data_IF_884551646970
#
_entry.id   IF_884551646970
#
_cell.length_a   1.000
_cell.length_b   1.000
_cell.length_c   1.000
_cell.angle_alpha   90.00
_cell.angle_beta   90.00
_cell.angle_gamma   90.00
#
_symmetry.space_group_name_H-M   'P 1'
#
loop_
_entity.id
_entity.type
_entity.pdbx_description
1 polymer ?
#
# COMPACT_ATOMS: atom_id res chain seq x y z
N UNK A 1 -60.08 -5.73 -26.45
CA UNK A 1 -59.08 -4.88 -26.82
C UNK A 1 -57.99 -5.98 -26.26
N UNK A 2 -57.39 -6.57 -27.19
CA UNK A 2 -55.99 -6.56 -27.69
C UNK A 2 -55.19 -6.36 -27.22
N UNK A 3 -54.13 -7.03 -27.24
CA UNK A 3 -52.62 -6.70 -26.96
C UNK A 3 -51.64 -6.43 -27.60
N UNK A 4 -50.40 -6.32 -27.74
CA UNK A 4 -49.21 -5.43 -27.51
C UNK A 4 -48.42 -5.04 -28.84
N UNK A 5 -47.50 -4.32 -29.07
CA UNK A 5 -46.46 -4.55 -29.78
C UNK A 5 -45.19 -4.47 -28.57
N UNK A 6 -43.68 -5.85 -29.34
CA UNK A 6 -43.27 -6.03 -29.31
C UNK A 6 -41.71 -5.16 -29.95
N UNK A 7 -40.88 -5.55 -28.73
CA UNK A 7 -38.94 -4.88 -29.33
C UNK A 7 -38.75 -4.75 -30.93
N UNK A 8 -37.87 -4.01 -31.03
CA UNK A 8 -37.11 -4.54 -31.39
C UNK A 8 -35.22 -4.37 -30.56
N UNK A 9 -34.76 -5.93 -30.58
CA UNK A 9 -33.36 -6.15 -30.69
C UNK A 9 -32.37 -5.33 -32.00
N UNK A 10 -31.67 -4.92 -31.57
CA UNK A 10 -30.00 -4.53 -32.89
C UNK A 10 -29.22 -3.55 -32.33
N UNK A 11 -28.10 -3.66 -32.54
CA UNK A 11 -27.25 -4.54 -33.29
C UNK A 11 -25.40 -3.69 -32.78
N UNK A 12 -24.87 -5.01 -32.63
CA UNK A 12 -23.16 -4.75 -32.44
C UNK A 12 -22.60 -4.05 -33.76
N UNK A 13 -22.29 -2.46 -33.19
CA UNK A 13 -21.27 -2.26 -34.70
C UNK A 13 -19.89 -2.26 -33.67
N UNK A 14 -18.92 -3.09 -34.49
CA UNK A 14 -17.68 -2.83 -34.44
C UNK A 14 -17.76 -1.85 -35.26
N UNK A 15 -16.69 -0.43 -34.87
CA UNK A 15 -15.33 0.12 -35.64
C UNK A 15 -14.14 0.31 -34.97
N UNK A 16 -12.97 -0.72 -35.95
CA UNK A 16 -11.95 -0.80 -36.19
C UNK A 16 -11.09 0.28 -35.95
N UNK A 17 -9.91 0.23 -35.66
CA UNK A 17 -8.98 1.15 -35.95
C UNK A 17 -8.11 2.44 -35.46
N UNK A 18 -7.17 2.37 -34.87
CA UNK A 18 -5.73 2.69 -34.47
C UNK A 18 -4.79 2.32 -34.53
N UNK A 19 -3.97 1.94 -35.32
CA UNK A 19 -2.61 1.12 -35.32
C UNK A 19 -1.31 2.02 -34.99
N UNK A 20 -0.50 0.89 -33.97
CA UNK A 20 1.10 1.85 -33.96
C UNK A 20 1.75 0.59 -33.64
N UNK A 21 2.03 -0.02 -34.41
CA UNK A 21 2.99 -0.39 -34.76
C UNK A 21 4.29 -1.35 -34.18
N UNK A 22 3.91 -2.48 -34.70
CA UNK A 22 5.01 -3.43 -33.96
C UNK A 22 6.04 -3.54 -34.60
N UNK A 23 7.52 -3.41 -34.06
CA UNK A 23 9.03 -3.93 -34.63
C UNK A 23 8.81 -5.11 -34.75
N UNK A 24 9.27 -5.96 -35.76
CA UNK A 24 9.75 -7.31 -36.04
C UNK A 24 11.47 -7.27 -35.61
N UNK A 25 12.02 -8.36 -35.30
CA UNK A 25 13.37 -8.84 -35.99
C UNK A 25 14.46 -8.98 -34.80
N UNK A 26 14.32 -10.33 -34.62
CA UNK A 26 15.50 -11.35 -34.77
C UNK A 26 15.60 -12.88 -34.85
N UNK A 27 15.42 -12.97 -35.67
CA UNK A 27 16.02 -14.65 -35.60
C UNK A 27 17.66 -15.31 -35.85
N UNK A 28 17.39 -16.57 -34.64
CA UNK A 28 18.58 -17.34 -35.40
C UNK A 28 19.49 -17.83 -34.14
N UNK A 29 19.39 -19.15 -33.81
CA UNK A 29 20.87 -20.02 -33.31
C UNK A 29 19.98 -21.26 -32.48
N UNK A 30 19.77 -22.24 -32.97
CA UNK A 30 19.56 -23.61 -32.63
C UNK A 30 20.56 -24.31 -32.32
N UNK A 31 20.38 -24.90 -31.18
CA UNK A 31 20.99 -26.12 -31.02
C UNK A 31 20.72 -27.17 -29.47
N UNK A 32 20.07 -27.65 -29.48
CA UNK A 32 20.08 -29.54 -28.55
C UNK A 32 20.64 -29.11 -26.96
N UNK A 33 19.31 -29.13 -26.35
CA UNK A 33 19.47 -30.79 -25.04
C UNK A 33 19.63 -30.13 -23.93
N UNK A 34 18.62 -30.73 -22.37
CA UNK A 34 17.69 -30.80 -22.03
C UNK A 34 16.93 -30.25 -21.24
N UNK A 35 15.63 -30.54 -20.61
CA UNK A 35 14.87 -30.05 -19.82
C UNK A 35 15.45 -29.79 -18.12
N UNK A 36 15.48 -28.85 -17.48
CA UNK A 36 16.18 -29.00 -16.32
C UNK A 36 15.76 -27.50 -15.89
N UNK A 37 15.01 -26.90 -15.22
CA UNK A 37 15.22 -25.52 -13.90
C UNK A 37 14.85 -24.61 -15.04
N UNK A 38 13.44 -24.14 -14.53
CA UNK A 38 12.91 -22.59 -14.93
C UNK A 38 13.18 -22.00 -13.45
N UNK A 39 13.04 -21.07 -13.31
CA UNK A 39 13.11 -20.21 -12.31
C UNK A 39 12.35 -18.77 -12.81
N UNK A 40 10.84 -19.09 -12.61
CA UNK A 40 10.00 -18.03 -13.32
C UNK A 40 10.11 -16.84 -12.29
N UNK A 41 11.43 -16.20 -12.90
CA UNK A 41 11.27 -14.66 -12.11
C UNK A 41 10.47 -13.81 -12.84
N UNK A 42 10.05 -13.32 -11.67
CA UNK A 42 8.96 -11.81 -11.49
C UNK A 42 9.86 -10.96 -12.65
N UNK A 43 8.65 -10.30 -13.09
CA UNK A 43 9.41 -9.49 -14.77
C UNK A 43 10.69 -8.16 -13.57
N UNK A 44 11.26 -7.78 -14.11
CA UNK A 44 11.73 -6.92 -13.61
C UNK A 44 11.44 -5.57 -13.37
N UNK A 45 10.06 -5.38 -14.20
CA UNK A 45 9.38 -4.35 -13.59
C UNK A 45 8.52 -4.42 -11.91
N UNK A 46 7.92 -5.75 -11.93
CA UNK A 46 7.39 -6.14 -10.94
C UNK A 46 8.37 -5.54 -9.80
N UNK A 47 9.31 -6.51 -10.06
CA UNK A 47 10.81 -6.46 -8.37
C UNK A 47 11.32 -4.91 -8.62
N UNK A 48 10.77 -4.23 -9.50
CA UNK A 48 11.59 -2.57 -9.35
C UNK A 48 10.09 -2.12 -8.51
N UNK A 49 8.96 -2.47 -9.02
CA UNK A 49 7.58 -1.24 -8.03
C UNK A 49 7.09 -1.86 -6.57
N UNK A 50 7.44 -3.12 -6.30
CA UNK A 50 7.96 -3.79 -4.60
C UNK A 50 9.40 -3.04 -4.12
N UNK A 51 10.24 -2.70 -4.73
CA UNK A 51 11.47 -2.24 -4.41
C UNK A 51 11.24 -0.83 -4.05
N UNK A 52 10.34 0.21 -4.83
CA UNK A 52 10.83 1.30 -4.88
C UNK A 52 9.27 1.84 -3.72
N UNK A 53 8.48 0.99 -3.45
CA UNK A 53 7.24 1.02 -2.23
C UNK A 53 7.99 0.48 -0.99
N UNK A 54 8.63 -0.58 -0.49
CA UNK A 54 9.35 -0.83 0.35
C UNK A 54 10.75 0.10 0.72
N UNK A 55 11.26 0.70 -0.21
CA UNK A 55 12.43 1.46 0.22
C UNK A 55 11.82 3.23 0.77
N UNK A 56 10.52 3.23 0.01
CA UNK A 56 10.37 4.49 0.53
C UNK A 56 9.96 4.72 2.09
N UNK A 57 9.42 3.50 2.75
CA UNK A 57 8.61 3.37 3.71
C UNK A 57 10.46 2.67 4.87
N UNK A 58 11.18 3.08 3.99
CA UNK A 58 12.48 1.83 4.87
C UNK A 58 12.43 1.36 5.53
N UNK A 59 11.29 -0.05 4.58
CA UNK A 59 11.60 -1.27 4.87
C UNK A 59 13.05 -2.20 4.30
N UNK A 60 13.38 -2.64 5.34
CA UNK A 60 14.53 -3.58 5.17
C UNK A 60 14.51 -4.88 4.27
N UNK A 61 14.88 -5.17 3.36
CA UNK A 61 14.59 -6.40 2.32
C UNK A 61 15.10 -7.80 3.26
N UNK A 62 16.40 -7.36 4.29
CA UNK A 62 16.86 -8.00 4.94
C UNK A 62 16.06 -9.09 6.16
N UNK A 63 14.86 -8.18 6.37
CA UNK A 63 14.17 -8.82 7.62
C UNK A 63 12.95 -9.38 7.17
N UNK A 64 12.47 -9.46 5.96
CA UNK A 64 11.74 -10.07 4.92
C UNK A 64 11.84 -11.66 4.74
N UNK A 65 13.63 -11.41 4.14
CA UNK A 65 13.74 -12.67 3.33
C UNK A 65 14.59 -13.03 4.16
N UNK A 66 15.08 -12.89 5.73
CA UNK A 66 16.22 -13.90 6.87
C UNK A 66 15.57 -14.93 7.36
N UNK A 67 13.98 -14.72 7.43
CA UNK A 67 12.97 -15.49 8.53
C UNK A 67 11.82 -16.54 7.63
N UNK A 68 12.31 -16.76 6.04
CA UNK A 68 11.47 -18.15 5.06
C UNK A 68 12.67 -18.89 5.30
N UNK A 69 13.40 -19.46 5.83
CA UNK A 69 13.62 -20.69 5.46
C UNK A 69 13.54 -21.91 6.80
N UNK A 70 12.26 -22.83 6.19
CA UNK A 70 12.27 -24.34 7.30
C UNK A 70 13.35 -24.71 7.00
N UNK A 71 14.14 -25.46 8.44
CA UNK A 71 14.86 -26.24 8.44
C UNK A 71 14.98 -27.62 7.94
N UNK A 72 16.34 -27.41 7.06
CA UNK A 72 16.88 -28.43 6.84
C UNK A 72 18.21 -28.75 6.92
N UNK A 73 18.73 -30.05 7.39
CA UNK A 73 20.15 -30.28 7.92
C UNK A 73 21.06 -29.59 7.44
N UNK A 74 22.03 -28.97 7.96
CA UNK A 74 23.20 -28.40 7.76
C UNK A 74 24.56 -29.20 7.79
N UNK A 75 25.06 -30.22 6.93
CA UNK A 75 26.09 -30.59 6.93
C UNK A 75 27.11 -29.79 6.62
N UNK A 76 28.00 -29.91 7.90
CA UNK A 76 29.30 -29.47 8.23
C UNK A 76 30.21 -29.03 7.25
N UNK A 77 30.64 -28.47 7.10
CA UNK A 77 31.96 -27.68 6.28
C UNK A 77 32.45 -26.97 7.24
N UNK A 78 33.51 -27.17 7.84
CA UNK A 78 34.18 -26.66 8.65
C UNK A 78 35.35 -25.24 8.12
N UNK A 79 35.76 -24.25 8.95
CA UNK A 79 36.80 -23.50 9.07
C UNK A 79 37.98 -23.42 7.56
N UNK A 80 38.18 -21.86 7.27
CA UNK A 80 39.33 -21.23 7.63
C UNK A 80 39.22 -20.52 6.62
N UNK A 81 39.41 -19.04 7.18
CA UNK A 81 39.79 -17.85 7.21
C UNK A 81 40.15 -17.05 8.14
N UNK A 82 40.36 -16.65 9.25
CA UNK A 82 40.41 -15.44 10.26
C UNK A 82 41.30 -14.83 10.03
N UNK A 83 40.66 -13.45 10.62
CA UNK A 83 41.83 -12.25 10.61
C UNK A 83 42.67 -11.31 10.21
N UNK A 84 42.05 -9.94 9.69
CA UNK A 84 42.73 -8.94 10.10
C UNK A 84 41.51 -7.56 10.66
N UNK A 85 41.80 -7.27 11.72
CA UNK A 85 41.21 -5.77 12.53
C UNK A 85 39.51 -5.51 12.23
N UNK A 86 39.19 -6.23 13.78
CA UNK A 86 38.44 -5.38 14.21
C UNK A 86 39.05 -4.94 16.04
N UNK A 87 39.13 -3.56 16.33
CA UNK A 87 39.35 -3.27 17.01
C UNK A 87 38.07 -3.56 17.97
N UNK A 88 38.28 -3.93 19.55
CA UNK A 88 37.08 -4.07 20.62
C UNK A 88 35.78 -2.99 20.06
N UNK A 89 34.77 -3.32 19.78
CA UNK A 89 33.51 -2.56 19.64
C UNK A 89 32.91 -2.70 20.74
N UNK A 90 33.24 -1.44 22.17
CA UNK A 90 31.95 -1.84 23.42
C UNK A 90 30.37 -1.85 22.62
N UNK A 91 29.97 -2.82 22.53
CA UNK A 91 28.64 -2.77 22.36
C UNK A 91 28.03 -2.56 23.99
N UNK A 92 27.43 -1.11 24.09
CA UNK A 92 26.58 -0.35 24.94
C UNK A 92 25.86 -1.47 24.84
N UNK A 93 24.89 -1.76 25.90
CA UNK A 93 23.85 -2.16 25.81
C UNK A 93 22.47 -1.27 25.36
N UNK A 94 22.18 -1.51 24.12
CA UNK A 94 21.03 -0.99 23.37
C UNK A 94 20.45 -0.60 24.45
N UNK A 95 19.61 0.94 24.72
CA UNK A 95 18.47 1.26 25.47
C UNK A 95 17.23 0.82 25.39
N UNK A 96 16.32 -0.37 26.25
CA UNK A 96 14.98 -0.78 25.71
C UNK A 96 14.40 0.44 25.37
N UNK A 97 13.75 0.49 24.21
CA UNK A 97 12.75 1.47 23.57
C UNK A 97 13.21 2.39 22.32
N UNK A 98 14.82 2.41 21.98
CA UNK A 98 15.66 2.96 21.12
C UNK A 98 14.73 2.40 19.63
N UNK A 99 14.83 3.36 18.87
CA UNK A 99 14.12 2.58 17.74
C UNK A 99 15.24 2.44 16.77
N UNK A 100 15.39 0.88 15.63
CA UNK A 100 16.38 0.72 15.30
C UNK A 100 17.35 1.09 13.96
N UNK A 101 16.37 2.28 14.06
CA UNK A 101 17.05 3.81 13.26
C UNK A 101 16.95 4.95 13.80
N UNK A 102 17.65 5.67 14.18
CA UNK A 102 17.50 7.27 14.83
C UNK A 102 17.97 8.05 13.06
N UNK A 103 16.82 9.06 13.18
CA UNK A 103 16.68 10.11 11.85
C UNK A 103 17.51 10.83 12.88
N UNK A 104 18.66 11.60 11.68
CA UNK A 104 19.39 12.32 12.16
C UNK A 104 19.25 13.75 11.57
N UNK A 105 18.70 14.69 12.14
CA UNK A 105 18.43 15.97 12.15
C UNK A 105 17.09 16.16 11.12
N UNK A 106 16.59 16.65 11.49
CA UNK A 106 15.20 16.82 11.49
C UNK A 106 14.52 18.12 11.62
N UNK A 107 14.49 18.99 9.88
CA UNK A 107 13.52 20.01 9.53
C UNK A 107 12.25 20.42 10.40
N UNK A 108 11.89 20.84 10.61
CA UNK A 108 10.36 20.95 11.49
C UNK A 108 9.87 22.73 11.31
N UNK A 109 8.70 22.87 10.56
CA UNK A 109 7.84 23.62 10.62
C UNK A 109 8.99 24.79 8.75
N UNK A 110 9.07 24.19 7.99
CA UNK A 110 9.40 25.16 7.24
C UNK A 110 8.52 25.40 6.18
N UNK A 111 7.44 25.78 6.05
CA UNK A 111 5.65 26.91 5.77
C UNK A 111 6.17 28.09 6.51
N UNK A 112 6.32 29.35 5.93
CA UNK A 112 6.02 30.39 6.71
C UNK A 112 5.03 30.52 7.34
N UNK A 113 4.59 31.21 8.64
CA UNK A 113 3.29 31.15 9.30
C UNK A 113 2.41 31.89 8.74
N UNK A 114 2.73 32.68 7.93
CA UNK A 114 1.57 33.79 7.31
C UNK A 114 0.89 32.58 6.37
N UNK A 115 1.27 31.39 5.74
CA UNK A 115 0.63 30.85 4.87
C UNK A 115 -0.45 29.75 5.55
N UNK A 116 -0.41 29.57 6.48
CA UNK A 116 -1.63 28.78 7.28
C UNK A 116 -2.53 29.31 7.45
N UNK A 117 -2.93 30.69 6.94
CA UNK A 117 -3.85 31.38 6.95
C UNK A 117 -4.58 31.34 5.62
N UNK A 118 -3.76 30.10 4.32
CA UNK A 118 -4.65 30.27 3.20
C UNK A 118 -5.26 28.86 3.59
N UNK A 119 -4.88 28.12 4.47
CA UNK A 119 -5.63 26.70 4.78
C UNK A 119 -6.62 26.86 5.70
N UNK A 120 -6.44 28.07 6.09
CA UNK A 120 -7.95 28.40 6.80
C UNK A 120 -9.13 29.36 6.06
N UNK A 121 -8.23 29.78 4.89
CA UNK A 121 -9.23 30.48 3.74
C UNK A 121 -10.24 29.32 3.00
N UNK A 122 -9.13 27.53 2.99
CA UNK A 122 -9.66 27.00 2.58
C UNK A 122 -10.98 26.35 3.15
N UNK A 123 -11.25 26.04 4.25
CA UNK A 123 -12.11 25.52 4.88
C UNK A 123 -13.67 24.97 4.43
N UNK A 124 -14.38 25.94 3.68
CA UNK A 124 -15.43 25.91 2.83
C UNK A 124 -14.88 25.08 1.33
N UNK A 125 -13.83 25.51 0.64
CA UNK A 125 -13.79 24.79 0.02
C UNK A 125 -13.19 23.66 -0.04
N UNK A 126 -12.56 23.15 1.02
CA UNK A 126 -12.57 21.78 1.30
C UNK A 126 -13.46 20.95 1.65
N UNK A 127 -14.53 21.68 2.16
CA UNK A 127 -15.80 20.62 2.35
C UNK A 127 -16.41 20.40 1.30
N UNK A 128 -16.85 21.32 0.57
CA UNK A 128 -17.28 20.99 -0.75
C UNK A 128 -16.44 20.47 -2.03
N UNK A 129 -14.88 20.46 -1.76
CA UNK A 129 -14.24 19.84 -2.77
C UNK A 129 -13.36 18.62 -2.54
N UNK A 130 -13.34 18.45 -1.43
CA UNK A 130 -12.24 17.38 -0.58
C UNK A 130 -13.05 16.08 0.20
N UNK A 131 -13.88 16.99 0.88
CA UNK A 131 -15.33 15.41 1.83
C UNK A 131 -16.23 15.28 0.92
N UNK A 132 -16.50 15.70 -0.23
CA UNK A 132 -17.01 14.73 -1.44
C UNK A 132 -16.43 13.44 -2.03
N UNK A 133 -15.22 13.60 -1.74
CA UNK A 133 -14.46 12.17 -2.16
C UNK A 133 -14.43 10.99 -0.90
N UNK A 134 -15.04 11.63 0.41
CA UNK A 134 -15.47 10.28 1.12
C UNK A 134 -16.61 9.41 0.79
N UNK A 135 -16.87 8.19 1.42
CA UNK A 135 -17.65 7.56 1.09
C UNK A 135 -18.24 7.71 2.63
N UNK A 136 -19.73 8.09 2.60
CA UNK A 136 -20.67 7.56 3.58
C UNK A 136 -20.47 6.31 4.29
N UNK A 137 -19.99 6.15 5.43
CA UNK A 137 -20.06 4.93 6.41
C UNK A 137 -20.80 3.45 6.13
N UNK A 138 -22.33 3.95 6.02
CA UNK A 138 -23.05 3.28 5.55
C UNK A 138 -23.21 2.40 3.79
N UNK A 139 -22.41 3.22 2.96
CA UNK A 139 -22.08 3.09 1.52
C UNK A 139 -21.42 2.28 1.33
N UNK A 140 -19.94 2.31 2.51
CA UNK A 140 -18.74 1.68 2.65
C UNK A 140 -18.87 0.14 2.60
N UNK A 141 -18.31 -0.32 1.98
CA UNK A 141 -17.53 -1.75 1.97
C UNK A 141 -16.50 -1.94 3.50
N UNK A 142 -17.34 -3.18 4.02
CA UNK A 142 -16.57 -3.51 5.11
C UNK A 142 -15.35 -5.06 4.92
N UNK A 143 -14.70 -4.84 5.90
CA UNK A 143 -13.99 -6.33 5.90
C UNK A 143 -14.46 -7.87 5.50
N UNK A 144 -15.75 -7.83 6.33
CA UNK A 144 -16.43 -8.94 6.98
C UNK A 144 -17.23 -9.49 5.18
N UNK A 145 -17.32 -8.38 4.12
CA UNK A 145 -18.39 -8.46 2.77
C UNK A 145 -17.24 -9.63 2.04
N UNK A 146 -15.74 -9.08 2.45
CA UNK A 146 -14.82 -10.25 1.54
C UNK A 146 -14.06 -11.63 2.47
N UNK A 147 -14.43 -11.53 3.99
CA UNK A 147 -14.08 -12.38 4.53
C UNK A 147 -15.11 -13.37 4.72
N UNK A 148 -14.80 -15.26 5.06
CA UNK A 148 -15.95 -15.93 5.59
C UNK A 148 -16.70 -15.46 6.96
N UNK A 149 -17.66 -15.82 6.92
CA UNK A 149 -18.87 -15.50 8.29
C UNK A 149 -18.65 -16.48 8.99
N UNK A 150 -18.15 -15.65 10.42
CA UNK A 150 -17.86 -16.54 11.23
C UNK A 150 -19.55 -16.79 11.92
N UNK A 151 -20.53 -16.40 11.66
CA UNK A 151 -21.80 -16.81 12.47
C UNK A 151 -22.12 -18.04 11.54
N UNK A 152 -21.99 -18.27 10.32
CA UNK A 152 -22.17 -19.04 9.52
C UNK A 152 -22.10 -20.17 9.44
N UNK A 153 -22.81 -21.34 9.41
CA UNK A 153 -23.09 -22.77 9.70
C UNK A 153 -21.65 -23.31 8.50
N UNK A 154 -21.53 -22.35 7.51
CA UNK A 154 -20.79 -22.61 6.29
C UNK A 154 -19.24 -21.94 6.37
N UNK A 155 -18.75 -21.84 7.95
CA UNK A 155 -17.68 -20.64 8.20
C UNK A 155 -16.31 -21.79 8.13
N UNK A 156 -16.65 -22.99 8.67
CA UNK A 156 -15.44 -23.59 8.35
C UNK A 156 -15.05 -24.08 6.97
N UNK A 157 -16.22 -24.31 6.47
CA UNK A 157 -15.86 -24.86 4.37
C UNK A 157 -15.10 -23.58 4.28
N UNK A 158 -15.55 -22.44 3.91
CA UNK A 158 -15.43 -21.14 3.87
C UNK A 158 -13.42 -20.82 3.70
N UNK A 159 -13.69 -21.26 5.04
CA UNK A 159 -12.24 -20.80 5.47
C UNK A 159 -11.60 -22.07 4.66
N UNK A 160 -11.47 -23.31 4.65
CA UNK A 160 -11.37 -24.25 3.98
C UNK A 160 -10.95 -23.68 3.01
N UNK A 161 -12.06 -23.61 1.94
CA UNK A 161 -11.65 -22.95 0.64
C UNK A 161 -10.47 -21.66 0.25
N UNK A 162 -10.97 -20.95 1.68
CA UNK A 162 -9.71 -19.71 1.39
C UNK A 162 -8.49 -20.26 1.35
N UNK A 163 -8.36 -21.42 2.30
CA UNK A 163 -6.34 -21.87 2.39
C UNK A 163 -6.37 -22.55 1.36
N UNK A 164 -7.06 -23.52 0.67
CA UNK A 164 -7.35 -24.42 -0.51
C UNK A 164 -7.09 -23.47 -1.86
N UNK A 165 -7.53 -22.48 -1.76
CA UNK A 165 -6.93 -21.14 -3.11
C UNK A 165 -5.87 -20.60 -2.91
N UNK A 166 -5.40 -20.31 -1.76
CA UNK A 166 -4.03 -19.38 -1.34
C UNK A 166 -3.14 -20.74 -1.21
N UNK A 167 -3.01 -22.21 -1.78
CA UNK A 167 -1.62 -23.08 -1.94
C UNK A 167 -1.25 -22.54 -3.20
N UNK A 168 -1.82 -22.41 -4.45
CA UNK A 168 -1.69 -22.12 -6.04
C UNK A 168 -1.19 -20.54 -5.64
N UNK A 169 -1.28 -19.68 -5.29
CA UNK A 169 -0.40 -18.27 -5.08
C UNK A 169 0.92 -18.88 -4.39
N UNK A 170 1.69 -18.04 -5.63
CA UNK A 170 3.50 -18.21 -5.00
C UNK A 170 4.18 -17.49 -3.96
N UNK A 171 5.29 -17.84 -3.01
CA UNK A 171 5.58 -17.74 -1.92
C UNK A 171 6.15 -15.60 -2.20
N UNK A 172 6.32 -15.58 -3.43
CA UNK A 172 6.75 -14.22 -4.00
C UNK A 172 5.59 -13.46 -3.89
N UNK A 173 4.72 -13.95 -3.99
CA UNK A 173 3.31 -12.96 -4.32
C UNK A 173 2.88 -12.47 -2.92
N UNK A 174 2.96 -13.58 -1.87
CA UNK A 174 2.80 -13.32 -0.86
C UNK A 174 3.85 -12.43 0.43
N UNK A 175 4.89 -12.68 -0.22
CA UNK A 175 5.95 -11.70 0.12
C UNK A 175 5.81 -10.10 0.12
N UNK A 176 5.15 -9.78 -1.20
CA UNK A 176 4.47 -8.66 -1.59
C UNK A 176 3.16 -7.96 -1.00
N UNK A 177 2.40 -8.88 -0.92
CA UNK A 177 1.16 -8.79 -0.13
C UNK A 177 1.21 -8.49 1.62
N UNK A 178 2.57 -9.19 2.03
CA UNK A 178 2.52 -8.86 3.36
C UNK A 178 3.02 -8.03 3.48
N UNK A 179 3.81 -6.93 2.85
CA UNK A 179 4.47 -5.88 2.50
C UNK A 179 3.49 -4.62 2.61
N UNK A 180 2.34 -4.95 1.36
CA UNK A 180 1.70 -4.31 1.50
C UNK A 180 0.52 -3.93 2.98
N UNK A 181 0.11 -5.30 3.42
CA UNK A 181 -0.37 -4.81 4.65
C UNK A 181 0.16 -4.87 5.68
N UNK A 182 1.91 -5.00 6.04
CA UNK A 182 2.32 -4.10 7.42
C UNK A 182 2.16 -2.58 6.76
N UNK A 183 2.16 -1.96 5.58
CA UNK A 183 2.08 -0.69 5.30
C UNK A 183 1.40 -0.28 5.88
N UNK A 184 -0.28 -0.85 5.52
CA UNK A 184 -1.37 -0.60 5.95
C UNK A 184 -1.40 -0.52 7.05
N UNK A 185 -0.98 -1.68 8.04
CA UNK A 185 -0.92 -1.69 9.63
C UNK A 185 -0.59 -0.45 10.14
N UNK A 186 0.68 0.33 9.76
CA UNK A 186 1.17 1.12 10.19
C UNK A 186 0.80 2.65 10.25
N UNK A 187 -1.11 2.75 9.91
CA UNK A 187 -1.77 3.63 9.84
C UNK A 187 -1.55 4.34 11.24
N UNK A 188 -1.38 4.27 12.40
CA UNK A 188 -1.55 5.35 13.66
C UNK A 188 0.02 6.28 13.09
N UNK A 189 0.62 5.76 12.59
CA UNK A 189 2.05 6.65 11.86
C UNK A 189 1.27 7.87 10.91
N UNK A 190 0.65 7.36 9.78
CA UNK A 190 0.48 8.05 8.61
C UNK A 190 -1.14 9.24 9.21
N UNK A 191 -1.71 8.89 10.35
CA UNK A 191 -2.57 9.92 10.79
C UNK A 191 -2.02 10.80 11.76
N UNK A 192 -1.09 10.18 12.66
CA UNK A 192 0.10 11.48 13.03
C UNK A 192 0.97 12.14 12.25
N UNK A 193 1.84 12.13 10.97
CA UNK A 193 1.94 12.50 9.78
C UNK A 193 1.00 13.71 9.54
N UNK A 194 -0.20 13.68 8.97
CA UNK A 194 -1.09 14.23 8.71
C UNK A 194 -1.55 15.56 10.08
N UNK A 195 -1.91 15.09 11.05
CA UNK A 195 -1.78 15.95 12.24
C UNK A 195 -0.32 16.67 12.57
N UNK A 196 0.61 16.46 12.13
CA UNK A 196 1.71 17.33 12.39
C UNK A 196 1.57 18.69 10.86
N UNK A 197 0.78 18.09 10.08
CA UNK A 197 1.28 19.40 9.31
C UNK A 197 -0.07 20.75 9.51
N UNK A 198 0.63 22.00 9.53
CA UNK A 198 0.21 23.18 9.85
C UNK A 198 -0.73 23.73 9.24
N UNK A 199 -1.61 24.37 10.04
CA UNK A 199 -2.93 24.76 9.33
C UNK A 199 -4.02 23.80 9.21
N UNK A 200 -3.86 22.57 8.88
CA UNK A 200 -4.51 21.56 8.64
C UNK A 200 -4.92 20.14 9.65
N UNK A 201 -3.62 20.49 10.83
CA UNK A 201 -4.33 19.52 11.67
C UNK A 201 -5.52 19.55 12.26
N UNK A 202 -5.91 18.14 13.51
CA UNK A 202 -7.08 18.20 14.31
C UNK A 202 -5.84 18.47 15.57
N UNK A 203 -6.41 19.87 16.34
CA UNK A 203 -6.34 20.44 17.06
C UNK A 203 -7.07 19.58 18.40
N UNK A 204 -7.84 19.02 18.55
CA UNK A 204 -8.20 18.64 19.78
C UNK A 204 -8.80 16.67 19.89
N UNK A 205 -8.34 16.27 18.54
CA UNK A 205 -8.59 14.74 17.98
C UNK A 205 -10.33 14.89 17.92
N UNK A 206 -10.74 15.79 17.47
CA UNK A 206 -12.55 15.76 17.13
C UNK A 206 -12.81 16.76 16.86
N UNK A 207 -11.89 18.26 16.13
CA UNK A 207 -11.97 19.49 15.40
C UNK A 207 -12.85 19.29 14.13
N UNK A 208 -13.60 20.32 14.00
CA UNK A 208 -15.11 20.50 12.86
C UNK A 208 -14.49 20.56 11.52
N UNK A 209 -13.31 21.15 11.89
CA UNK A 209 -12.02 21.76 10.35
C UNK A 209 -12.85 20.86 9.63
N UNK A 210 -13.14 21.18 8.22
CA UNK A 210 -12.74 20.08 7.16
C UNK A 210 -11.48 19.23 6.95
N UNK A 211 -10.33 20.02 6.96
CA UNK A 211 -8.93 19.52 6.99
C UNK A 211 -8.94 18.29 8.57
N UNK A 212 -9.84 18.26 9.66
CA UNK A 212 -9.43 17.40 10.52
C UNK A 212 -10.79 16.36 10.59
N UNK A 213 -11.72 16.49 9.82
CA UNK A 213 -12.79 15.87 9.39
C UNK A 213 -12.50 15.22 8.11
N UNK A 214 -12.02 14.96 7.39
CA UNK A 214 -10.91 14.88 6.07
C UNK A 214 -10.24 13.79 7.23
N UNK A 215 -8.91 14.30 7.73
CA UNK A 215 -8.24 13.24 8.56
C UNK A 215 -8.83 12.10 9.13
N UNK A 216 -9.76 12.49 10.47
CA UNK A 216 -10.60 11.26 10.92
C UNK A 216 -10.85 10.48 10.00
N UNK A 217 -11.45 10.54 8.97
CA UNK A 217 -12.65 9.83 7.79
C UNK A 217 -11.49 9.09 6.73
N UNK A 218 -11.26 9.84 6.38
CA UNK A 218 -9.36 8.93 5.88
C UNK A 218 -9.05 8.17 6.53
N UNK A 219 -8.79 8.50 8.14
CA UNK A 219 -8.25 7.40 8.66
C UNK A 219 -8.83 5.80 9.03
N UNK A 220 -10.20 6.62 8.71
CA UNK A 220 -11.29 5.26 9.08
C UNK A 220 -11.68 4.41 7.92
N UNK A 221 -11.29 4.89 6.81
CA UNK A 221 -11.66 4.43 5.55
C UNK A 221 -10.34 3.56 5.70
N UNK A 222 -9.32 3.76 5.78
CA UNK A 222 -7.72 3.26 5.64
C UNK A 222 -7.37 1.80 6.75
N UNK A 223 -8.09 2.20 7.75
CA UNK A 223 -8.06 1.29 9.37
C UNK A 223 -9.04 -0.12 8.40
N UNK A 224 -9.74 -0.79 7.19
CA UNK A 224 -10.12 -1.03 6.97
C UNK A 224 -9.43 -2.04 6.29
N UNK A 225 -8.69 -1.97 5.02
CA UNK A 225 -7.37 -2.23 4.50
C UNK A 225 -6.39 -3.08 5.15
N UNK A 226 -5.51 -2.65 6.08
CA UNK A 226 -5.07 -3.33 6.84
C UNK A 226 -5.84 -4.63 7.67
N UNK A 227 -7.13 -4.51 8.32
CA UNK A 227 -7.96 -5.77 8.52
C UNK A 227 -8.33 -6.44 7.58
N UNK A 228 -8.75 -6.16 6.42
CA UNK A 228 -9.12 -7.44 5.92
C UNK A 228 -7.80 -7.88 5.42
N UNK A 229 -6.73 -7.39 4.85
CA UNK A 229 -5.89 -7.72 4.66
C UNK A 229 -4.80 -8.80 5.49
N UNK A 230 -5.05 -8.57 6.67
CA UNK A 230 -4.18 -8.93 8.10
C UNK A 230 -5.65 -10.36 8.21
N UNK A 231 -6.71 -10.18 8.35
CA UNK A 231 -7.48 -11.48 8.53
C UNK A 231 -7.20 -12.26 7.51
N UNK A 232 -7.62 -11.86 6.07
CA UNK A 232 -6.82 -12.76 4.67
C UNK A 232 -5.65 -13.61 5.39
N UNK A 233 -4.54 -13.19 5.42
CA UNK A 233 -3.42 -13.80 5.58
C UNK A 233 -2.95 -14.40 6.76
N UNK A 234 -3.90 -14.02 8.09
CA UNK A 234 -4.15 -15.28 9.15
C UNK A 234 -4.88 -16.01 8.33
N UNK A 235 -6.11 -16.32 7.52
CA UNK A 235 -6.41 -17.55 7.32
C UNK A 235 -6.22 -18.27 6.13
N UNK A 236 -4.93 -17.53 5.33
CA UNK A 236 -4.30 -18.31 4.60
C UNK A 236 -3.67 -19.68 4.69
N UNK A 237 -3.03 -19.21 6.21
CA UNK A 237 -2.16 -20.69 6.54
C UNK A 237 -0.73 -20.16 5.98
N UNK A 238 -0.96 -19.64 5.08
CA UNK A 238 0.73 -19.32 4.47
C UNK A 238 2.10 -18.82 4.64
N UNK A 239 1.48 -17.72 5.80
CA UNK A 239 2.76 -17.06 6.10
C UNK A 239 2.76 -17.45 7.97
N UNK A 240 4.32 -16.52 8.15
CA UNK A 240 4.32 -16.55 9.77
C UNK A 240 3.88 -14.84 10.18
N UNK A 241 2.57 -15.21 11.21
CA UNK A 241 1.82 -14.19 11.25
C UNK A 241 2.53 -13.46 12.70
N UNK A 242 3.21 -14.48 13.22
CA UNK A 242 3.94 -14.04 14.71
C UNK A 242 5.38 -13.03 14.00
N UNK A 243 5.70 -13.30 13.33
CA UNK A 243 6.78 -12.58 12.28
C UNK A 243 6.02 -11.48 11.75
N UNK A 244 5.20 -11.39 10.97
CA UNK A 244 4.61 -9.94 10.71
C UNK A 244 4.49 -9.29 11.82
N UNK A 245 3.62 -9.53 12.82
CA UNK A 245 3.03 -9.12 13.91
C UNK A 245 4.19 -8.11 15.01
N UNK A 246 5.39 -8.68 14.86
CA UNK A 246 6.82 -7.84 15.42
C UNK A 246 7.20 -6.87 14.17
N UNK A 247 6.82 -7.52 13.07
CA UNK A 247 7.32 -6.42 12.07
C UNK A 247 6.38 -4.95 12.23
N UNK A 248 5.15 -5.19 11.99
CA UNK A 248 4.73 -3.91 12.53
C UNK A 248 4.66 -3.52 13.67
N UNK A 249 4.61 -4.20 15.02
CA UNK A 249 5.26 -3.59 15.91
C UNK A 249 6.68 -2.84 16.50
N UNK A 250 7.34 -3.61 15.43
CA UNK A 250 8.71 -2.37 15.00
C UNK A 250 8.68 -1.08 14.02
N UNK A 251 7.53 -1.49 13.00
CA UNK A 251 7.47 -0.49 12.16
C UNK A 251 6.96 0.62 12.82
N UNK A 252 6.13 0.50 13.63
CA UNK A 252 5.17 1.64 14.56
C UNK A 252 6.05 2.22 15.45
N UNK A 253 6.48 1.19 16.02
CA UNK A 253 7.86 1.88 17.37
C UNK A 253 8.98 2.77 16.71
N UNK A 254 9.46 2.63 15.16
CA UNK A 254 10.01 3.14 14.33
C UNK A 254 9.16 4.72 13.63
N UNK A 255 8.39 4.44 13.52
CA UNK A 255 7.76 5.62 12.77
C UNK A 255 7.94 5.96 11.47
N UNK A 256 7.67 6.56 10.92
CA UNK A 256 8.61 7.51 10.08
C UNK A 256 9.26 8.91 9.38
N UNK A 257 9.95 9.18 8.79
CA UNK A 257 10.41 10.63 8.77
C UNK A 257 9.81 11.01 7.47
N UNK A 258 8.88 11.35 6.73
CA UNK A 258 8.34 11.73 5.47
C UNK A 258 9.63 12.79 4.92
N UNK A 259 10.09 13.38 5.69
CA UNK A 259 10.49 14.87 5.43
C UNK A 259 9.20 15.94 4.68
N UNK A 260 8.37 16.05 4.95
CA UNK A 260 7.15 16.93 5.19
C UNK A 260 7.70 18.16 5.69
N UNK A 261 8.28 18.09 6.99
CA UNK A 261 8.35 19.46 8.06
C UNK A 261 7.30 20.17 8.16
N UNK A 262 6.55 19.43 8.62
CA UNK A 262 4.92 20.76 9.25
C UNK A 262 4.64 21.23 7.92
N UNK A 263 5.27 20.74 6.52
CA UNK A 263 4.47 21.83 5.56
C UNK A 263 3.78 21.32 4.96
N UNK A 264 2.36 21.45 4.68
CA UNK A 264 1.13 20.66 3.83
C UNK A 264 1.08 20.67 2.53
N UNK A 265 2.05 21.70 1.58
CA UNK A 265 2.58 21.99 0.51
C UNK A 265 3.56 20.56 0.55
N UNK A 266 4.23 20.01 0.85
CA UNK A 266 5.07 19.00 1.07
C UNK A 266 4.39 17.43 1.26
N UNK A 267 3.79 17.79 2.33
CA UNK A 267 2.70 17.18 3.13
C UNK A 267 1.99 16.36 1.89
N UNK A 268 0.84 16.88 1.27
CA UNK A 268 -0.17 17.04 0.36
C UNK A 268 0.46 16.72 -1.18
N UNK A 269 1.89 16.81 -1.74
CA UNK A 269 2.50 16.35 -2.94
C UNK A 269 2.78 14.83 -2.51
N UNK A 270 3.60 14.78 -1.37
CA UNK A 270 3.87 13.53 -0.06
C UNK A 270 2.65 12.28 -0.86
N UNK A 271 1.36 12.79 -0.20
CA UNK A 271 0.00 11.72 0.00
C UNK A 271 -0.21 11.64 -1.70
N UNK A 272 -0.34 12.38 -2.40
CA UNK A 272 -1.13 12.23 -3.75
C UNK A 272 -0.40 11.69 -4.70
N UNK A 273 1.23 11.32 -3.86
CA UNK A 273 2.23 10.41 -4.52
C UNK A 273 2.11 8.97 -3.98
N UNK A 274 1.72 8.63 -2.53
CA UNK A 274 1.45 7.72 -2.01
C UNK A 274 0.36 6.95 -2.74
N UNK A 275 -0.63 7.46 -2.76
CA UNK A 275 -2.24 7.03 -2.80
C UNK A 275 -2.06 6.27 -4.01
N UNK A 276 -1.06 7.29 -5.32
CA UNK A 276 -0.96 6.64 -6.61
C UNK A 276 -0.21 5.20 -6.68
N UNK A 277 0.87 5.38 -5.58
CA UNK A 277 1.69 4.17 -5.71
C UNK A 277 0.78 2.64 -4.67
N UNK A 278 0.11 3.20 -3.82
CA UNK A 278 -0.55 2.13 -3.28
C UNK A 278 -1.84 1.58 -4.24
N UNK A 279 -2.47 2.77 -4.76
CA UNK A 279 -3.27 2.51 -5.97
C UNK A 279 -2.74 1.03 -7.23
N UNK A 280 -1.37 1.67 -7.55
CA UNK A 280 -1.21 0.37 -8.68
C UNK A 280 -0.49 -0.54 -7.89
N UNK A 281 -0.05 -0.48 -6.62
CA UNK A 281 0.85 -2.19 -6.15
C UNK A 281 -1.14 -2.88 -5.78
N UNK A 282 -2.10 -2.66 -5.07
CA UNK A 282 -3.42 -3.27 -4.97
C UNK A 282 -3.89 -3.44 -6.24
N UNK A 283 -3.32 -2.65 -7.03
CA UNK A 283 -3.95 -3.24 -8.70
C UNK A 283 -3.50 -4.53 -9.04
N UNK A 284 -1.88 -4.36 -9.17
CA UNK A 284 -0.95 -5.31 -9.51
C UNK A 284 -1.22 -6.78 -8.72
N UNK A 285 -1.79 -6.48 -7.38
CA UNK A 285 -1.63 -7.79 -6.88
C UNK A 285 -2.66 -8.31 -7.06
N UNK A 286 -4.52 -7.14 -7.02
CA UNK A 286 -5.53 -7.51 -7.54
C UNK A 286 -5.44 -8.86 -9.33
N UNK A 287 -4.73 -7.74 -9.86
CA UNK A 287 -4.47 -8.71 -11.17
C UNK A 287 -3.86 -10.28 -10.78
N UNK A 288 -2.64 -10.07 -10.35
CA UNK A 288 -1.61 -11.50 -10.41
C UNK A 288 -2.92 -12.40 -9.46
N UNK A 289 -3.52 -12.03 -8.20
CA UNK A 289 -4.14 -13.11 -7.73
C UNK A 289 -5.03 -13.27 -8.65
N UNK A 290 -5.82 -13.16 -9.81
CA UNK A 290 -6.68 -13.47 -10.52
C UNK A 290 -6.04 -14.86 -11.25
N UNK A 291 -4.80 -13.68 -11.58
CA UNK A 291 -4.20 -14.99 -12.72
C UNK A 291 -3.86 -16.27 -11.75
N UNK A 292 -3.59 -16.11 -10.47
CA UNK A 292 -3.61 -17.29 -10.15
C UNK A 292 -4.96 -18.09 -9.53
N UNK A 293 -6.14 -17.67 -9.80
CA UNK A 293 -6.97 -18.28 -9.90
C UNK A 293 -7.75 -18.07 -8.85
N UNK A 294 -7.50 -17.03 -7.52
CA UNK A 294 -8.29 -16.62 -6.22
C UNK A 294 -9.19 -15.04 -6.37
N UNK A 295 -9.89 -15.18 -7.28
CA UNK A 295 -10.91 -14.38 -7.57
C UNK A 295 -11.61 -13.73 -6.38
N UNK A 296 -11.65 -14.18 -5.33
CA UNK A 296 -11.79 -13.16 -3.71
C UNK A 296 -10.75 -12.35 -3.45
N UNK A 297 -9.58 -13.20 -3.39
CA UNK A 297 -8.74 -12.10 -3.31
C UNK A 297 -8.14 -11.09 -4.04
N UNK A 298 -8.35 -11.04 -5.21
CA UNK A 298 -8.38 -10.28 -6.43
C UNK A 298 -9.39 -8.85 -6.37
N UNK A 299 -10.82 -8.90 -5.67
CA UNK A 299 -11.79 -8.71 -5.32
C UNK A 299 -11.17 -7.69 -3.92
N UNK A 300 -10.58 -8.08 -3.09
CA UNK A 300 -10.01 -7.91 -1.99
C UNK A 300 -8.81 -6.23 -1.92
N UNK A 301 -7.89 -7.10 -3.16
CA UNK A 301 -6.91 -6.26 -3.23
C UNK A 301 -7.12 -4.73 -4.37
N UNK A 302 -8.49 -5.30 -5.34
CA UNK A 302 -9.24 -4.24 -6.13
C UNK A 302 -10.33 -3.80 -5.50
N UNK A 303 -11.24 -3.70 -4.08
CA UNK A 303 -11.78 -3.24 -3.29
C UNK A 303 -11.10 -1.66 -2.75
N UNK A 304 -9.28 -2.46 -2.17
CA UNK A 304 -8.68 -1.43 -1.46
C UNK A 304 -8.47 -0.49 -2.61
N UNK A 305 -7.95 -0.79 -3.38
CA UNK A 305 -7.33 0.28 -4.66
C UNK A 305 -8.20 0.86 -4.78
N UNK A 306 -9.96 0.75 -5.19
CA UNK A 306 -10.48 1.91 -5.54
C UNK A 306 -10.43 2.98 -4.30
N UNK A 307 -10.28 3.13 -3.24
CA UNK A 307 -10.33 3.59 -2.16
C UNK A 307 -8.96 4.68 -2.27
N UNK A 308 -7.77 3.84 -2.45
CA UNK A 308 -6.61 4.84 -2.92
C UNK A 308 -6.83 5.38 -4.24
N UNK A 309 -7.52 5.09 -4.89
CA UNK A 309 -8.09 6.20 -6.41
C UNK A 309 -8.68 7.45 -5.83
N UNK A 310 -9.66 7.31 -4.80
CA UNK A 310 -10.49 8.46 -4.50
C UNK A 310 -9.52 9.50 -3.60
N UNK A 311 -8.75 8.82 -2.83
CA UNK A 311 -7.36 9.48 -1.82
C UNK A 311 -6.50 10.48 -2.64
N UNK A 312 -6.09 9.96 -3.77
CA UNK A 312 -4.91 9.58 -4.81
C UNK A 312 -5.67 11.34 -5.38
N UNK A 313 -7.17 10.81 -6.03
CA UNK A 313 -8.18 12.43 -6.25
C UNK A 313 -8.23 13.61 -5.32
N UNK A 314 -8.92 13.27 -4.22
CA UNK A 314 -8.97 14.24 -3.39
C UNK A 314 -7.62 14.58 -2.70
N UNK A 315 -6.20 14.13 -2.78
CA UNK A 315 -5.19 15.03 -2.37
C UNK A 315 -4.29 15.75 -3.67
N UNK A 316 -4.42 15.12 -4.90
CA UNK A 316 -4.48 15.84 -6.24
C UNK A 316 -5.03 17.17 -6.14
N UNK A 317 -6.00 16.94 -6.01
CA UNK A 317 -7.04 18.24 -6.50
C UNK A 317 -7.20 18.87 -5.25
N UNK A 318 -6.29 19.03 -4.01
CA UNK A 318 -5.58 19.95 -2.97
C UNK A 318 -4.73 20.59 -3.42
N UNK A 319 -3.15 20.04 -4.29
CA UNK A 319 -2.17 20.19 -4.93
C UNK A 319 -2.52 21.21 -6.21
N UNK A 320 -3.48 20.88 -6.91
CA UNK A 320 -4.24 21.88 -8.13
C UNK A 320 -4.58 22.97 -7.72
N UNK A 321 -5.27 22.77 -5.96
CA UNK A 321 -5.46 24.31 -5.96
C UNK A 321 -4.90 25.04 -5.45
N UNK A 322 -3.82 24.21 -4.70
CA UNK A 322 -2.30 25.34 -3.83
C UNK A 322 -1.78 26.07 -5.57
N UNK A 323 -1.96 25.26 -6.85
CA UNK A 323 -1.22 25.77 -7.88
C UNK A 323 -1.96 27.03 -8.46
N UNK A 324 -2.97 27.09 -7.90
CA UNK A 324 -4.06 28.23 -8.73
C UNK A 324 -3.76 29.76 -7.72
N UNK A 325 -3.21 29.08 -6.32
CA UNK A 325 -3.32 30.43 -5.14
C UNK A 325 -1.84 30.60 -5.38
N UNK A 326 -1.13 29.67 -4.91
CA UNK A 326 0.90 30.05 -4.84
C UNK A 326 1.42 29.18 -5.19
N UNK A 327 1.35 29.43 -6.68
CA UNK A 327 2.24 29.21 -7.97
C UNK A 327 3.42 28.06 -7.87
N UNK A 328 4.15 28.98 -7.58
CA UNK A 328 5.30 29.47 -6.73
C UNK A 328 6.11 28.58 -5.61
N UNK A 329 5.18 28.68 -4.54
CA UNK A 329 5.32 28.23 -3.16
C UNK A 329 5.17 26.49 -3.88
N UNK A 330 3.85 26.00 -4.58
CA UNK A 330 3.79 24.69 -4.22
C UNK A 330 4.88 23.77 -5.81
N UNK A 331 5.16 24.47 -6.37
CA UNK A 331 6.61 24.45 -7.65
C UNK A 331 8.06 24.08 -6.74
N UNK A 332 8.01 25.03 -5.85
CA UNK A 332 9.39 24.91 -5.28
C UNK A 332 9.53 23.61 -4.16
N UNK A 333 7.91 23.41 -3.27
CA UNK A 333 7.91 22.21 -2.75
C UNK A 333 7.77 20.57 -3.18
#
# INVERSE_FOLDING_TARGET
>A
MSPPPSTPLAVCKEEEGSKTRALKGFDGFSSGVPAGAYPLLLSREEQKECQIFQGLHGLDHSLLLRHQVRSFPSRDLSSHWIDRFDAPRVETPRKPFTPPREVHVQVTHSMLPQKIEIFKSLEDWAENNILVHLKPVEKCWQPQDFLPDPSSESFFEEVKELSERSKEIPDDYFVCLVGDMVTEEALPTYQTMLNTLDGVRDETGASLTSWAIWTRAWTAEENRHGDLLNKYLYLSGRVDMKQIEKTIQYLIGSGMDPRTENNPYLGFIYTSFQERATFISHGNTARLAKEHGDLKLAQICGIIASDEKRHETAYTKIVEKLFEIDPDGTVLA
#
